data_IF_814626059323
#
_entry.id   IF_814626059323
#
_cell.length_a   1.000
_cell.length_b   1.000
_cell.length_c   1.000
_cell.angle_alpha   90.00
_cell.angle_beta   90.00
_cell.angle_gamma   90.00
#
_symmetry.space_group_name_H-M   'P 1'
#
loop_
_entity.id
_entity.type
_entity.pdbx_description
1 polymer ?
#
# COMPACT_ATOMS: atom_id res chain seq x y z
N UNK A 1 -18.79 17.51 -5.85
CA UNK A 1 -17.63 17.87 -5.10
C UNK A 1 -16.16 18.83 -6.05
N UNK A 2 -16.35 19.71 -5.97
CA UNK A 2 -15.37 20.74 -7.03
C UNK A 2 -14.18 20.51 -6.27
N UNK A 3 -12.88 20.10 -7.13
CA UNK A 3 -11.34 20.49 -6.30
C UNK A 3 -11.52 21.85 -6.77
N UNK A 4 -11.10 22.73 -5.42
CA UNK A 4 -10.56 24.18 -5.80
C UNK A 4 -9.55 24.35 -7.04
N UNK A 5 -9.18 25.19 -7.54
CA UNK A 5 -8.36 25.64 -8.40
C UNK A 5 -7.25 25.42 -8.07
N UNK A 6 -6.84 25.73 -6.54
CA UNK A 6 -5.38 26.35 -6.07
C UNK A 6 -4.88 24.90 -5.34
N UNK A 7 -5.88 23.55 -5.44
CA UNK A 7 -5.50 22.08 -4.94
C UNK A 7 -5.24 21.26 -6.19
N UNK A 8 -5.70 21.94 -7.44
CA UNK A 8 -5.20 21.19 -8.72
C UNK A 8 -3.62 21.00 -9.03
N UNK A 9 -2.80 20.55 -8.15
CA UNK A 9 -1.35 20.25 -7.96
C UNK A 9 -0.77 19.10 -8.66
N UNK A 10 0.47 19.34 -9.39
CA UNK A 10 0.75 17.24 -10.00
C UNK A 10 0.96 16.39 -8.79
N UNK A 11 0.94 16.88 -7.31
CA UNK A 11 0.93 15.54 -6.20
C UNK A 11 -0.42 15.33 -6.06
N UNK A 12 -1.61 15.99 -6.95
CA UNK A 12 -3.09 16.11 -6.13
C UNK A 12 -3.07 14.38 -6.41
N UNK A 13 -2.92 13.45 -6.86
CA UNK A 13 -3.04 11.79 -6.81
C UNK A 13 -2.54 11.22 -5.57
N UNK A 14 -1.97 11.76 -4.93
CA UNK A 14 -1.18 11.67 -3.86
C UNK A 14 -2.04 12.22 -2.23
N UNK A 15 -3.08 12.75 -2.90
CA UNK A 15 -3.72 13.36 -1.60
C UNK A 15 -3.69 14.00 -0.90
N UNK A 16 -3.21 15.11 -1.75
CA UNK A 16 -2.43 16.13 -0.76
C UNK A 16 -3.01 17.58 -0.17
N UNK A 17 -4.54 17.47 -0.75
CA UNK A 17 -5.41 18.54 -0.21
C UNK A 17 -5.92 17.93 1.27
N UNK A 18 -6.22 19.09 1.85
CA UNK A 18 -6.45 18.76 3.26
C UNK A 18 -8.47 18.20 3.10
N UNK A 19 -8.63 17.53 3.33
CA UNK A 19 -10.02 16.86 3.81
C UNK A 19 -10.71 16.35 4.88
N UNK A 20 -11.77 16.66 4.89
CA UNK A 20 -12.45 15.97 6.59
C UNK A 20 -13.01 14.67 6.55
N UNK A 21 -12.81 13.85 8.11
CA UNK A 21 -13.10 12.47 7.31
C UNK A 21 -14.39 12.42 7.19
N UNK A 22 -15.67 12.90 7.42
CA UNK A 22 -16.94 13.19 6.74
C UNK A 22 -17.25 12.66 5.44
N UNK A 23 -16.33 13.86 5.17
CA UNK A 23 -15.90 13.81 3.35
C UNK A 23 -15.43 12.98 2.74
N UNK A 24 -14.27 12.32 3.23
CA UNK A 24 -13.65 10.95 3.23
C UNK A 24 -14.78 9.57 3.22
N UNK A 25 -15.39 9.42 3.98
CA UNK A 25 -16.01 8.95 4.41
C UNK A 25 -17.36 8.55 3.66
N UNK A 26 -18.06 9.88 2.95
CA UNK A 26 -18.82 9.96 1.60
C UNK A 26 -18.25 9.89 0.59
N UNK A 27 -17.42 9.81 -0.11
CA UNK A 27 -16.45 9.73 -0.55
C UNK A 27 -16.32 8.15 -1.02
N UNK A 28 -16.16 7.64 -0.13
CA UNK A 28 -15.76 6.16 0.04
C UNK A 28 -17.49 5.19 0.15
N UNK A 29 -18.32 6.00 0.58
CA UNK A 29 -19.73 5.51 0.84
C UNK A 29 -20.18 5.45 -0.90
N UNK A 30 -19.58 6.39 -1.93
CA UNK A 30 -19.84 6.72 -3.42
C UNK A 30 -19.73 5.19 -4.33
N UNK A 31 -18.52 4.74 -3.56
CA UNK A 31 -17.94 3.43 -4.40
C UNK A 31 -18.67 2.57 -3.69
N UNK A 32 -18.95 1.77 -2.36
CA UNK A 32 -19.59 1.33 -1.75
C UNK A 32 -21.31 0.86 -2.53
N UNK A 33 -21.46 2.16 -2.94
CA UNK A 33 -23.17 2.52 -3.03
C UNK A 33 -22.97 2.17 -5.46
N UNK A 34 -21.76 1.64 -5.42
CA UNK A 34 -21.70 1.83 -6.85
C UNK A 34 -21.68 2.69 -7.38
N UNK A 35 -21.01 4.18 -7.59
CA UNK A 35 -21.33 5.50 -7.82
C UNK A 35 -22.56 6.15 -7.30
N UNK A 36 -23.46 5.82 -6.53
CA UNK A 36 -24.21 6.48 -5.85
C UNK A 36 -23.56 7.62 -4.68
N UNK A 37 -23.91 9.04 -5.32
CA UNK A 37 -23.50 10.03 -4.25
C UNK A 37 -24.94 10.05 -3.23
N UNK A 38 -24.87 10.13 -2.05
CA UNK A 38 -25.92 10.64 -1.33
C UNK A 38 -25.07 12.31 -0.24
N UNK A 39 -25.51 13.20 -0.28
CA UNK A 39 -24.75 14.26 0.45
C UNK A 39 -25.62 13.84 2.19
N UNK A 40 -24.01 13.49 3.05
CA UNK A 40 -24.34 13.32 4.94
C UNK A 40 -25.20 14.05 5.08
N UNK A 41 -25.70 13.39 5.98
CA UNK A 41 -27.39 13.65 6.75
C UNK A 41 -27.74 13.27 8.46
N UNK A 42 -27.49 13.99 9.06
CA UNK A 42 -27.51 13.94 10.41
C UNK A 42 -28.64 13.52 11.13
N UNK A 43 -29.71 13.89 10.70
CA UNK A 43 -31.45 13.84 10.83
C UNK A 43 -31.47 12.41 10.51
N UNK A 44 -32.06 11.83 11.64
CA UNK A 44 -33.46 10.34 11.31
C UNK A 44 -34.20 10.84 11.57
N UNK A 45 -35.34 11.92 11.97
CA UNK A 45 -36.53 11.78 12.49
C UNK A 45 -36.66 13.11 12.92
N UNK A 46 -37.91 13.82 12.46
CA UNK A 46 -38.37 15.32 12.98
C UNK A 46 -39.28 14.67 13.73
N UNK A 47 -39.63 15.20 15.08
CA UNK A 47 -40.98 15.04 15.69
C UNK A 47 -41.54 16.34 16.30
N UNK A 48 -42.96 17.06 16.17
CA UNK A 48 -43.21 18.60 16.61
C UNK A 48 -43.48 18.13 18.54
N UNK A 49 -44.19 19.43 18.37
CA UNK A 49 -44.20 19.34 20.30
C UNK A 49 -45.31 18.63 20.59
N UNK A 50 -46.24 17.99 19.84
CA UNK A 50 -47.34 16.50 20.30
C UNK A 50 -46.62 15.35 20.26
N UNK A 51 -45.59 15.28 19.70
CA UNK A 51 -45.03 14.06 18.94
C UNK A 51 -45.44 13.38 17.59
N UNK A 52 -45.91 14.09 16.80
CA UNK A 52 -46.10 13.69 15.42
C UNK A 52 -44.55 13.70 14.65
N UNK A 53 -44.54 12.74 13.75
CA UNK A 53 -43.82 12.98 12.81
C UNK A 53 -43.29 14.03 11.81
N UNK A 54 -42.55 15.22 11.51
CA UNK A 54 -42.64 15.63 10.43
C UNK A 54 -41.72 14.93 9.45
N UNK A 55 -42.56 15.78 8.21
CA UNK A 55 -42.14 15.03 6.81
C UNK A 55 -40.33 15.58 6.62
N UNK A 56 -39.68 14.90 6.15
CA UNK A 56 -38.23 15.41 6.18
C UNK A 56 -37.90 14.79 4.76
N UNK A 57 -37.84 15.21 3.86
CA UNK A 57 -37.43 14.66 2.49
C UNK A 57 -36.01 14.26 1.96
N UNK A 58 -34.90 14.05 3.08
CA UNK A 58 -33.60 13.55 3.97
C UNK A 58 -33.00 13.97 2.54
N UNK A 59 -31.93 13.31 2.16
CA UNK A 59 -30.98 13.54 1.08
C UNK A 59 -31.22 13.16 -0.37
N UNK A 60 -31.19 14.11 -1.50
CA UNK A 60 -31.33 13.43 -2.47
C UNK A 60 -30.15 13.07 -3.27
N UNK A 61 -29.77 12.04 -3.65
CA UNK A 61 -29.00 11.30 -4.05
C UNK A 61 -28.26 11.33 -5.41
N UNK A 62 -27.55 11.05 -5.96
CA UNK A 62 -27.45 11.27 -7.29
C UNK A 62 -26.48 10.27 -7.85
N UNK A 63 -26.65 9.63 -8.85
CA UNK A 63 -25.80 8.99 -9.99
C UNK A 63 -24.52 9.34 -10.55
N UNK A 64 -23.18 9.61 -10.03
CA UNK A 64 -22.14 10.04 -9.89
C UNK A 64 -21.22 9.46 -11.46
N UNK A 65 -21.31 7.85 -11.03
CA UNK A 65 -20.48 7.06 -11.37
C UNK A 65 -21.25 5.72 -11.98
N UNK A 66 -21.25 4.83 -13.16
CA UNK A 66 -21.20 4.06 -13.90
C UNK A 66 -21.45 3.13 -13.01
N UNK A 67 -22.59 2.06 -12.49
CA UNK A 67 -22.03 0.94 -11.64
C UNK A 67 -20.48 0.52 -11.58
N UNK A 68 -20.11 -0.07 -12.86
CA UNK A 68 -19.36 -1.23 -13.16
C UNK A 68 -17.66 -0.07 -13.00
N UNK A 69 -17.52 0.93 -12.99
CA UNK A 69 -16.53 1.71 -12.72
C UNK A 69 -16.63 1.75 -11.04
N UNK A 70 -17.84 1.59 -10.33
CA UNK A 70 -17.77 1.36 -8.65
C UNK A 70 -17.56 -0.48 -8.27
N UNK A 71 -17.75 -0.89 -9.53
CA UNK A 71 -17.42 -2.44 -9.12
C UNK A 71 -16.17 -2.44 -9.09
N UNK A 72 -15.51 -2.34 -9.95
CA UNK A 72 -13.71 -1.93 -10.74
C UNK A 72 -13.35 -1.33 -9.34
N UNK A 73 -12.96 -0.40 -9.08
CA UNK A 73 -13.11 -0.04 -7.70
C UNK A 73 -12.86 -0.65 -7.00
N UNK A 74 -14.08 -1.15 -6.09
CA UNK A 74 -14.59 -1.90 -5.39
C UNK A 74 -13.63 -3.09 -5.65
N UNK A 75 -13.05 -3.60 -6.16
CA UNK A 75 -12.78 -4.60 -6.67
C UNK A 75 -10.98 -4.73 -6.13
N UNK A 76 -10.52 -3.93 -6.56
CA UNK A 76 -9.23 -2.92 -6.28
C UNK A 76 -8.90 -2.85 -5.08
N UNK A 77 -9.89 -2.57 -4.00
CA UNK A 77 -9.79 -1.92 -2.65
C UNK A 77 -10.21 -3.11 -2.12
N UNK A 78 -10.63 -4.09 -2.13
CA UNK A 78 -10.83 -5.61 -1.60
C UNK A 78 -9.23 -6.12 -1.47
N UNK A 79 -8.15 -5.76 -2.53
CA UNK A 79 -7.24 -6.46 -1.92
C UNK A 79 -6.16 -5.36 -0.79
N UNK A 80 -6.70 -4.67 -0.17
CA UNK A 80 -6.07 -4.01 1.04
C UNK A 80 -6.39 -5.05 2.51
N UNK A 81 -7.69 -6.01 1.89
CA UNK A 81 -8.30 -6.63 3.10
C UNK A 81 -8.14 -8.05 2.81
N UNK A 82 -7.61 -8.44 1.63
CA UNK A 82 -7.09 -9.88 0.96
C UNK A 82 -5.33 -10.21 1.08
N UNK A 83 -5.09 -11.22 1.56
CA UNK A 83 -3.68 -12.08 1.43
C UNK A 83 -2.51 -10.94 0.56
N UNK A 84 -1.59 -10.66 1.16
CA UNK A 84 -0.72 -9.44 0.95
C UNK A 84 -1.24 -8.04 0.83
N UNK A 85 -2.68 -7.93 0.87
CA UNK A 85 -2.92 -6.73 1.17
C UNK A 85 -2.38 -5.64 2.80
N UNK A 86 -2.03 -4.41 2.99
CA UNK A 86 -1.36 -3.94 3.83
C UNK A 86 -2.79 -3.90 5.72
N UNK A 87 -3.93 -3.86 5.06
CA UNK A 87 -4.50 -3.95 6.17
C UNK A 87 -5.14 -5.69 6.62
N UNK A 88 -5.00 -6.68 5.58
CA UNK A 88 -4.49 -8.16 5.91
C UNK A 88 -3.54 -8.32 6.66
N UNK A 89 -2.22 -8.05 6.56
CA UNK A 89 -1.20 -8.14 7.06
C UNK A 89 -1.11 -7.24 8.20
N UNK A 90 -2.40 -6.17 8.89
CA UNK A 90 -1.94 -5.81 10.14
C UNK A 90 -3.40 -6.13 10.92
N UNK A 91 -4.05 -7.60 10.34
CA UNK A 91 -5.22 -8.01 10.97
C UNK A 91 -6.57 -7.04 11.34
N UNK A 92 -6.46 -6.15 10.05
CA UNK A 92 -7.85 -5.02 9.99
C UNK A 92 -8.81 -5.97 9.36
N UNK A 93 -8.90 -7.11 9.02
CA UNK A 93 -10.20 -7.58 7.92
C UNK A 93 -11.47 -7.71 8.73
N UNK A 94 -12.42 -7.31 8.49
CA UNK A 94 -13.31 -7.92 8.48
C UNK A 94 -13.84 -9.19 8.60
N UNK A 95 -14.99 -9.78 9.41
CA UNK A 95 -15.73 -11.00 9.10
C UNK A 95 -16.47 -10.68 8.11
N UNK A 96 -16.99 -10.08 7.39
CA UNK A 96 -17.83 -9.51 6.42
C UNK A 96 -17.17 -8.84 4.99
N UNK A 97 -17.37 -9.31 3.91
CA UNK A 97 -16.82 -8.60 2.78
C UNK A 97 -16.04 -7.03 2.98
N UNK A 98 -15.40 -6.43 2.82
CA UNK A 98 -15.12 -5.29 3.50
C UNK A 98 -13.92 -4.49 2.23
N UNK A 99 -13.78 -3.59 1.50
CA UNK A 99 -12.82 -2.64 1.07
C UNK A 99 -12.22 -1.87 1.70
N UNK A 100 -10.53 -1.31 1.65
CA UNK A 100 -10.17 -0.51 2.14
C UNK A 100 -9.30 0.30 1.46
N UNK A 101 -8.68 1.58 1.80
CA UNK A 101 -7.50 2.17 1.30
C UNK A 101 -6.93 2.63 2.31
N UNK A 102 -4.96 2.88 2.15
CA UNK A 102 -4.32 3.40 3.65
C UNK A 102 -4.10 4.73 3.00
N UNK A 103 -3.45 5.83 4.05
CA UNK A 103 -2.68 6.95 3.40
C UNK A 103 -1.54 7.20 4.36
N UNK A 104 -1.05 7.70 4.04
CA UNK A 104 -0.19 8.56 5.09
C UNK A 104 0.19 9.72 4.35
N UNK A 105 0.08 10.91 5.22
CA UNK A 105 1.08 12.20 4.59
C UNK A 105 2.14 12.63 4.55
N UNK A 106 2.61 13.16 3.46
CA UNK A 106 4.30 13.93 3.32
C UNK A 106 4.70 14.13 5.14
N UNK A 107 6.13 13.51 5.68
CA UNK A 107 6.39 13.94 6.56
C UNK A 107 5.50 12.97 8.10
N UNK A 108 5.05 12.53 7.32
CA UNK A 108 3.79 11.19 8.60
C UNK A 108 2.99 12.53 9.58
N UNK A 109 2.72 13.86 8.99
CA UNK A 109 1.86 14.66 9.75
C UNK A 109 0.31 13.88 9.90
N UNK A 110 -0.32 13.45 8.75
CA UNK A 110 -1.25 12.61 9.14
C UNK A 110 -1.58 10.97 8.74
N UNK A 111 -2.42 10.19 9.39
CA UNK A 111 -2.32 8.74 8.21
C UNK A 111 -4.03 8.51 8.56
N UNK A 112 -4.16 7.85 7.60
CA UNK A 112 -5.69 7.11 6.96
C UNK A 112 -5.86 5.95 6.72
N UNK A 113 -7.11 5.49 7.19
CA UNK A 113 -7.51 4.21 7.06
C UNK A 113 -9.35 4.84 6.42
N UNK A 114 -9.53 4.78 5.43
CA UNK A 114 -10.71 4.48 5.06
C UNK A 114 -11.13 2.99 4.68
N UNK A 115 -11.92 2.88 4.64
CA UNK A 115 -13.08 1.30 4.64
C UNK A 115 -14.59 1.16 4.52
N UNK A 116 -14.72 0.05 3.90
CA UNK A 116 -16.04 0.21 4.22
C UNK A 116 -16.48 -1.17 3.65
N UNK A 117 -18.11 -1.43 4.16
CA UNK A 117 -18.34 -2.52 3.92
C UNK A 117 -19.73 -2.06 2.10
N UNK A 118 -20.12 -3.13 1.65
CA UNK A 118 -21.35 -2.64 0.95
C UNK A 118 -22.28 -1.64 1.22
N UNK A 119 -22.86 -1.95 2.23
CA UNK A 119 -23.65 -1.03 3.15
C UNK A 119 -23.27 0.25 4.27
N UNK A 120 -21.82 0.18 4.75
CA UNK A 120 -20.93 1.40 5.51
C UNK A 120 -20.10 1.69 4.81
N UNK A 121 -19.78 3.05 4.97
CA UNK A 121 -18.74 3.18 4.99
C UNK A 121 -17.97 4.44 6.44
N UNK A 122 -16.69 3.80 6.86
CA UNK A 122 -15.90 4.55 7.49
C UNK A 122 -15.15 5.43 7.47
N UNK A 123 -14.30 5.98 7.68
CA UNK A 123 -13.20 6.69 7.41
C UNK A 123 -12.28 6.79 9.21
N UNK A 124 -11.08 6.82 9.52
CA UNK A 124 -10.09 7.17 10.49
C UNK A 124 -9.11 7.71 10.34
N UNK A 125 -9.00 8.51 10.62
CA UNK A 125 -7.61 9.66 10.94
C UNK A 125 -6.80 9.88 11.72
N UNK A 126 -5.66 10.06 12.10
CA UNK A 126 -5.13 10.24 12.90
C UNK A 126 -4.26 11.55 12.47
N UNK A 127 -4.28 12.52 12.93
CA UNK A 127 -3.29 13.72 12.49
C UNK A 127 -2.39 14.68 13.66
N UNK A 128 -1.28 14.75 13.68
CA UNK A 128 -0.35 16.17 14.50
C UNK A 128 -0.74 17.13 13.64
N UNK A 129 -0.91 18.32 14.97
CA UNK A 129 -1.45 19.49 15.06
C UNK A 129 -0.47 20.40 16.33
N UNK A 130 0.03 21.66 15.97
CA UNK A 130 0.65 22.42 17.04
C UNK A 130 -0.83 23.03 17.72
N UNK A 131 -0.48 23.74 18.93
CA UNK A 131 -1.62 24.74 19.24
C UNK A 131 -2.46 25.96 18.31
N UNK A 132 -1.63 26.31 17.06
CA UNK A 132 -1.92 27.40 15.63
C UNK A 132 -2.53 26.00 14.71
N UNK A 133 -2.88 24.89 14.98
CA UNK A 133 -3.95 24.21 14.31
C UNK A 133 -2.86 23.54 12.86
N UNK A 134 -1.59 24.38 13.06
CA UNK A 134 -0.29 23.36 11.96
C UNK A 134 0.27 22.47 11.84
N UNK A 135 0.05 21.80 11.15
CA UNK A 135 0.40 20.36 10.88
C UNK A 135 1.45 19.81 11.33
N UNK A 136 1.77 19.11 12.45
CA UNK A 136 3.09 18.10 12.59
C UNK A 136 3.15 16.92 12.72
N UNK A 137 4.36 16.48 12.38
CA UNK A 137 4.80 14.63 12.36
C UNK A 137 4.14 14.29 13.78
N UNK A 138 3.35 13.31 13.54
CA UNK A 138 3.05 12.11 14.27
C UNK A 138 4.56 11.44 14.59
N UNK A 139 5.92 11.58 14.55
CA UNK A 139 6.96 10.70 14.50
C UNK A 139 7.78 11.46 15.72
N UNK A 140 8.28 10.45 16.77
CA UNK A 140 8.22 10.85 18.39
C UNK A 140 7.27 11.55 18.96
N UNK A 141 6.19 11.51 18.99
CA UNK A 141 4.75 11.78 19.51
C UNK A 141 4.55 11.00 20.22
N UNK A 142 4.19 10.77 21.92
CA UNK A 142 3.31 10.01 22.61
C UNK A 142 1.87 10.09 22.36
N UNK A 143 2.07 9.04 22.14
CA UNK A 143 -0.27 8.88 21.83
C UNK A 143 -0.38 7.77 22.87
N UNK A 144 -1.48 7.63 24.22
CA UNK A 144 -1.84 6.90 24.69
C UNK A 144 -0.62 6.17 25.66
N UNK A 145 0.70 6.58 26.14
CA UNK A 145 1.56 5.49 26.51
C UNK A 145 3.11 5.57 25.92
N UNK A 146 2.10 5.54 24.38
CA UNK A 146 3.54 4.73 23.05
C UNK A 146 3.98 5.83 22.60
N UNK A 147 5.33 5.96 22.70
CA UNK A 147 5.95 6.57 21.54
C UNK A 147 6.13 6.32 20.34
N UNK A 148 5.37 7.13 19.20
CA UNK A 148 5.08 6.75 17.44
C UNK A 148 6.43 6.46 17.04
N UNK A 149 7.43 5.17 16.16
CA UNK A 149 8.85 5.31 15.75
C UNK A 149 8.40 5.73 13.98
N UNK A 150 8.87 5.88 13.20
CA UNK A 150 8.48 6.21 11.49
C UNK A 150 7.71 4.86 11.25
N UNK A 151 7.93 3.66 11.32
CA UNK A 151 7.50 2.26 11.31
C UNK A 151 5.89 2.14 11.56
N UNK A 152 5.60 2.89 12.92
CA UNK A 152 4.12 2.76 13.53
C UNK A 152 2.80 3.92 13.01
N UNK A 153 3.97 4.97 12.38
CA UNK A 153 2.93 6.24 11.64
C UNK A 153 2.72 5.89 10.08
N UNK A 154 1.60 4.45 10.09
CA UNK A 154 0.97 4.20 9.06
C UNK A 154 -0.34 3.84 8.48
N UNK A 155 -0.91 3.96 7.95
CA UNK A 155 -2.45 4.22 8.20
C UNK A 155 -2.80 2.87 8.40
N UNK A 156 -2.28 1.67 7.68
CA UNK A 156 -2.82 0.66 8.81
C UNK A 156 -2.04 -0.05 9.51
N UNK A 157 -1.33 0.53 10.29
CA UNK A 157 -0.74 0.53 11.56
C UNK A 157 -1.22 1.24 13.29
N UNK A 158 -1.52 2.41 12.72
CA UNK A 158 -2.23 3.92 13.55
C UNK A 158 -3.65 3.70 13.34
N UNK A 159 -4.00 4.26 12.67
CA UNK A 159 -5.47 4.81 11.74
C UNK A 159 -6.25 3.27 11.72
N UNK A 160 -5.52 2.27 11.13
CA UNK A 160 -6.54 1.05 10.94
C UNK A 160 -6.83 0.73 11.98
N UNK A 161 -5.98 -0.19 13.24
CA UNK A 161 -6.77 -0.35 14.15
C UNK A 161 -8.02 0.14 15.11
N UNK A 162 -7.98 1.67 14.97
CA UNK A 162 -9.20 2.35 15.28
C UNK A 162 -10.04 2.30 14.01
N UNK A 163 -10.30 2.08 12.96
CA UNK A 163 -11.23 1.97 11.95
C UNK A 163 -12.01 0.30 12.19
N UNK A 164 -10.86 -0.54 12.24
CA UNK A 164 -10.97 -2.30 12.85
C UNK A 164 -11.57 -1.89 14.00
N UNK A 165 -11.49 -1.52 14.63
CA UNK A 165 -12.24 -1.65 16.43
C UNK A 165 -13.94 -0.82 16.27
N UNK A 166 -13.61 -0.40 15.63
CA UNK A 166 -15.35 0.66 15.58
C UNK A 166 -15.91 -0.29 14.57
N UNK A 167 -15.15 -0.39 13.34
CA UNK A 167 -16.06 -1.37 12.53
C UNK A 167 -16.66 -2.43 12.80
N UNK A 168 -15.79 -3.48 13.68
CA UNK A 168 -16.34 -4.40 14.53
C UNK A 168 -17.24 -4.71 15.14
N UNK A 169 -17.50 -3.76 15.58
CA UNK A 169 -18.58 -3.85 16.66
C UNK A 169 -20.13 -3.53 16.04
N UNK A 170 -19.81 -2.50 15.22
CA UNK A 170 -21.08 -2.18 13.69
C UNK A 170 -21.24 -3.39 13.22
N UNK A 171 -20.41 -3.91 12.54
CA UNK A 171 -20.68 -5.10 11.43
C UNK A 171 -21.75 -6.50 11.90
N UNK A 172 -21.86 -6.63 13.15
CA UNK A 172 -23.07 -7.57 14.03
C UNK A 172 -24.50 -6.90 12.87
N UNK A 173 -24.80 -5.90 13.16
CA UNK A 173 -25.65 -5.36 12.39
C UNK A 173 -26.25 -5.00 11.30
N UNK A 174 -24.86 -4.89 10.42
CA UNK A 174 -24.79 -4.80 8.98
C UNK A 174 -25.28 -6.29 8.11
N UNK A 175 -26.01 -6.23 7.04
CA UNK A 175 -26.81 -7.07 6.35
C UNK A 175 -25.49 -7.70 6.04
N UNK A 176 -25.80 -8.94 5.75
CA UNK A 176 -24.31 -10.08 4.76
C UNK A 176 -24.35 -9.77 3.50
N UNK A 177 -23.79 -8.80 2.99
CA UNK A 177 -23.92 -8.88 1.36
C UNK A 177 -22.11 -9.07 0.76
N UNK A 178 -22.11 -9.01 -0.25
CA UNK A 178 -20.81 -9.49 -0.73
C UNK A 178 -20.62 -8.06 -2.27
N UNK A 179 -19.82 -7.47 -2.19
CA UNK A 179 -19.33 -6.67 -3.52
C UNK A 179 -19.74 -7.01 -4.70
N UNK A 180 -20.38 -6.73 -6.21
CA UNK A 180 -20.49 -7.47 -6.75
C UNK A 180 -19.55 -7.34 -7.31
N UNK A 181 -19.22 -8.41 -8.28
CA UNK A 181 -18.49 -9.41 -9.14
C UNK A 181 -17.84 -7.99 -10.16
N UNK A 182 -16.54 -7.82 -10.72
CA UNK A 182 -16.52 -6.99 -12.09
C UNK A 182 -16.93 -7.88 -13.28
N UNK A 183 -17.92 -7.16 -14.09
CA UNK A 183 -18.09 -7.51 -15.58
C UNK A 183 -16.16 -6.98 -16.45
N UNK A 184 -15.35 -8.15 -16.18
CA UNK A 184 -14.26 -7.28 -17.14
C UNK A 184 -14.56 -6.88 -18.42
N UNK A 185 -15.28 -7.58 -19.41
CA UNK A 185 -15.75 -7.01 -20.54
C UNK A 185 -16.92 -5.40 -20.42
N UNK A 186 -17.25 -4.89 -19.23
CA UNK A 186 -17.63 -3.01 -18.89
C UNK A 186 -16.47 -2.25 -18.40
N UNK A 187 -15.57 -3.25 -18.11
CA UNK A 187 -14.45 -2.73 -17.09
C UNK A 187 -12.86 -2.50 -17.64
N UNK A 188 -12.57 -3.80 -18.44
CA UNK A 188 -11.14 -3.66 -19.28
C UNK A 188 -11.58 -3.22 -20.75
N UNK A 189 -10.55 -2.60 -21.35
CA UNK A 189 -10.21 -2.39 -22.68
C UNK A 189 -10.30 -4.09 -22.64
N UNK A 190 -10.75 -4.37 -24.16
CA UNK A 190 -11.07 -5.86 -24.43
C UNK A 190 -9.76 -6.58 -24.11
N UNK A 191 -10.05 -7.69 -23.23
CA UNK A 191 -8.87 -8.15 -22.84
C UNK A 191 -7.79 -8.85 -24.23
N UNK A 192 -6.44 -8.31 -24.30
CA UNK A 192 -5.90 -8.89 -25.53
C UNK A 192 -4.84 -9.26 -25.02
N UNK A 193 -4.53 -10.64 -25.84
CA UNK A 193 -3.34 -11.62 -26.00
C UNK A 193 -1.94 -10.75 -26.29
N UNK A 194 -0.70 -10.52 -25.43
CA UNK A 194 0.35 -10.33 -26.05
C UNK A 194 0.70 -11.13 -27.06
N UNK A 195 1.11 -10.62 -28.47
CA UNK A 195 1.64 -11.19 -29.60
C UNK A 195 2.76 -11.72 -29.40
N UNK A 196 3.26 -12.48 -30.18
CA UNK A 196 5.05 -12.86 -29.99
C UNK A 196 5.39 -11.72 -30.94
N UNK A 197 6.92 -11.07 -30.41
CA UNK A 197 7.28 -9.83 -30.93
C UNK A 197 8.87 -9.96 -31.28
N UNK A 198 9.16 -11.27 -30.38
CA UNK A 198 10.43 -12.17 -30.27
C UNK A 198 11.18 -12.23 -31.50
N UNK A 199 12.61 -11.62 -32.23
CA UNK A 199 13.38 -11.85 -33.38
C UNK A 199 12.82 -10.63 -34.25
N UNK A 200 11.89 -10.12 -34.07
CA UNK A 200 11.34 -8.57 -35.20
C UNK A 200 11.86 -7.48 -34.66
N UNK A 201 12.35 -6.85 -35.92
CA UNK A 201 13.24 -5.48 -35.31
C UNK A 201 11.53 -4.35 -34.72
N UNK A 202 12.51 -3.10 -33.82
CA UNK A 202 11.83 -2.50 -33.17
C UNK A 202 10.44 -2.03 -33.79
N UNK A 203 10.57 -1.28 -35.17
CA UNK A 203 9.61 -1.41 -35.79
C UNK A 203 8.03 -2.20 -35.88
N UNK A 204 8.61 -3.51 -36.26
CA UNK A 204 7.64 -4.23 -36.55
C UNK A 204 7.06 -4.90 -35.25
N UNK A 205 8.05 -4.89 -34.12
CA UNK A 205 7.48 -5.50 -32.95
C UNK A 205 6.52 -4.57 -32.36
N UNK A 206 6.49 -3.01 -32.63
CA UNK A 206 6.21 -1.90 -32.26
C UNK A 206 4.48 -1.79 -33.04
N UNK A 207 4.29 -2.26 -34.44
CA UNK A 207 3.16 -2.21 -35.49
C UNK A 207 2.25 -3.29 -34.61
N UNK A 208 3.02 -4.53 -34.59
CA UNK A 208 2.70 -5.56 -34.03
C UNK A 208 1.45 -5.25 -32.93
N UNK A 209 2.45 -4.64 -31.84
CA UNK A 209 1.63 -4.43 -30.49
C UNK A 209 0.84 -3.06 -30.40
N UNK A 210 0.94 -2.28 -31.42
CA UNK A 210 -0.21 -1.73 -31.43
C UNK A 210 -1.60 -1.59 -32.18
N UNK A 211 -1.59 -2.72 -33.21
CA UNK A 211 -2.46 -3.54 -34.19
C UNK A 211 -3.05 -4.34 -33.06
N UNK A 212 -2.77 -5.23 -31.44
CA UNK A 212 -3.40 -5.62 -30.61
C UNK A 212 -3.87 -4.95 -29.71
N UNK A 213 -4.17 -3.48 -30.08
CA UNK A 213 -4.90 -2.31 -28.76
C UNK A 213 -3.27 -2.28 -28.23
N UNK A 214 -2.21 -2.73 -27.90
CA UNK A 214 -1.34 -2.54 -26.52
C UNK A 214 -0.09 -0.95 -26.76
N UNK A 215 0.45 -0.79 -25.93
CA UNK A 215 1.23 0.34 -26.31
C UNK A 215 2.64 0.20 -26.03
N UNK A 216 3.24 -0.21 -27.09
CA UNK A 216 4.85 -0.54 -27.05
C UNK A 216 6.03 0.63 -26.47
N UNK A 217 7.05 0.04 -25.76
CA UNK A 217 7.50 0.94 -24.88
C UNK A 217 8.99 0.32 -25.21
N UNK A 218 10.28 0.95 -25.59
CA UNK A 218 11.57 0.28 -26.23
C UNK A 218 12.15 0.66 -24.62
N UNK A 219 12.61 -0.75 -23.78
CA UNK A 219 13.49 -0.70 -23.13
C UNK A 219 14.72 -1.32 -23.32
N UNK A 220 15.56 -1.69 -22.03
CA UNK A 220 17.62 -1.87 -22.31
C UNK A 220 17.45 -2.95 -23.24
N UNK A 221 18.98 -2.75 -23.39
CA UNK A 221 19.42 -3.98 -23.90
C UNK A 221 19.67 -5.04 -23.16
N UNK A 222 19.77 -6.38 -23.96
CA UNK A 222 20.11 -7.23 -23.12
C UNK A 222 20.76 -8.45 -23.69
N UNK A 223 21.46 -9.51 -23.21
CA UNK A 223 22.16 -10.68 -24.35
C UNK A 223 20.84 -11.37 -24.72
N UNK A 224 21.01 -11.92 -26.22
CA UNK A 224 20.34 -12.62 -26.58
C UNK A 224 20.91 -13.21 -27.91
N UNK A 225 20.29 -14.51 -28.51
CA UNK A 225 20.96 -15.49 -29.60
C UNK A 225 19.97 -14.78 -30.88
N UNK A 226 19.22 -13.54 -30.26
CA UNK A 226 18.39 -12.84 -32.01
C UNK A 226 19.67 -11.70 -32.38
N UNK A 227 19.18 -11.30 -33.49
CA UNK A 227 20.68 -10.15 -33.95
C UNK A 227 20.54 -9.19 -33.34
N UNK A 228 21.46 -8.57 -33.52
CA UNK A 228 21.75 -7.12 -32.54
C UNK A 228 20.67 -6.19 -33.31
N UNK A 229 19.87 -5.27 -32.53
CA UNK A 229 18.76 -4.47 -32.30
C UNK A 229 17.16 -5.23 -32.60
N UNK A 230 17.37 -6.38 -32.75
CA UNK A 230 15.99 -6.56 -32.79
C UNK A 230 15.23 -6.97 -31.10
N UNK A 231 14.19 -7.31 -30.83
CA UNK A 231 13.31 -7.74 -29.31
C UNK A 231 14.11 -8.86 -29.54
N UNK A 232 14.34 -8.81 -28.07
CA UNK A 232 14.97 -10.21 -27.66
C UNK A 232 13.66 -10.81 -26.45
N UNK A 233 13.00 -10.36 -25.57
CA UNK A 233 11.43 -10.61 -25.51
C UNK A 233 10.63 -9.20 -24.99
N UNK A 234 9.85 -9.13 -24.54
CA UNK A 234 9.03 -8.42 -23.89
C UNK A 234 8.23 -8.52 -23.04
N UNK A 235 8.03 -7.52 -21.87
CA UNK A 235 7.22 -7.56 -20.44
C UNK A 235 6.09 -7.04 -20.54
N UNK A 236 5.27 -7.32 -20.51
CA UNK A 236 4.56 -9.10 -20.33
C UNK A 236 4.86 -9.56 -21.68
N UNK A 237 5.14 -11.02 -21.32
CA UNK A 237 5.65 -11.81 -22.26
C UNK A 237 4.37 -12.33 -23.22
N UNK A 238 4.88 -12.41 -24.59
CA UNK A 238 4.05 -13.32 -25.90
C UNK A 238 2.85 -14.57 -25.02
N UNK A 239 1.13 -14.59 -25.56
CA UNK A 239 0.92 -15.30 -25.13
C UNK A 239 0.04 -14.79 -23.18
N UNK A 240 0.55 -13.80 -22.37
CA UNK A 240 -0.15 -13.26 -21.56
C UNK A 240 -1.04 -12.59 -21.83
N UNK A 241 -1.85 -12.39 -20.87
CA UNK A 241 -3.45 -11.76 -20.84
C UNK A 241 -3.12 -10.03 -20.81
N UNK A 242 -3.35 -9.36 -21.49
CA UNK A 242 -3.40 -7.65 -20.96
C UNK A 242 -4.40 -7.16 -21.37
N UNK A 243 -4.58 -5.92 -20.77
CA UNK A 243 -5.67 -5.02 -20.87
C UNK A 243 -5.73 -4.32 -22.36
N UNK A 244 -6.52 -3.53 -23.24
CA UNK A 244 -6.25 -2.68 -24.42
C UNK A 244 -5.74 -1.57 -23.98
N UNK A 245 -4.62 -0.93 -24.32
CA UNK A 245 -4.05 0.16 -23.72
C UNK A 245 -3.10 0.25 -22.67
N UNK A 246 -2.47 -1.08 -22.71
CA UNK A 246 -1.49 -1.92 -21.27
C UNK A 246 -0.31 -1.27 -22.25
N UNK A 247 0.72 -0.99 -21.37
CA UNK A 247 2.33 -0.94 -21.53
C UNK A 247 2.72 -2.16 -22.01
N UNK A 248 3.37 -2.60 -22.60
CA UNK A 248 4.09 -3.67 -22.97
C UNK A 248 5.96 -3.09 -23.78
N UNK A 249 6.63 -3.63 -22.46
CA UNK A 249 7.82 -2.71 -22.54
C UNK A 249 9.07 -3.86 -23.65
N UNK A 250 9.59 -3.58 -24.43
CA UNK A 250 10.65 -4.61 -25.61
C UNK A 250 12.02 -4.67 -25.18
N UNK A 251 11.98 -5.61 -24.73
CA UNK A 251 13.97 -5.47 -24.24
C UNK A 251 14.95 -5.74 -25.87
N UNK A 252 15.69 -5.23 -25.80
CA UNK A 252 16.37 -5.42 -27.18
C UNK A 252 17.93 -6.21 -27.03
N UNK A 253 17.44 -7.12 -28.19
CA UNK A 253 18.99 -8.23 -28.47
C UNK A 253 20.23 -6.93 -28.38
N UNK A 254 21.40 -7.22 -27.70
CA UNK A 254 22.46 -6.92 -28.15
C UNK A 254 23.44 -7.86 -29.19
N UNK A 255 22.57 -8.71 -29.23
CA UNK A 255 23.58 -9.53 -30.47
C UNK A 255 24.29 -10.37 -29.58
N UNK A 256 24.62 -10.55 -28.64
CA UNK A 256 25.57 -11.64 -27.90
C UNK A 256 24.55 -12.50 -27.12
N UNK A 257 25.36 -13.86 -27.70
CA UNK A 257 24.28 -15.53 -26.95
C UNK A 257 24.62 -14.61 -25.49
N UNK A 258 23.41 -15.22 -24.66
CA UNK A 258 23.57 -15.55 -23.31
C UNK A 258 24.72 -16.90 -22.99
N UNK A 259 25.98 -16.20 -22.44
CA UNK A 259 26.83 -16.63 -21.81
C UNK A 259 26.53 -16.97 -20.22
N UNK A 260 26.26 -18.00 -19.83
CA UNK A 260 26.12 -18.39 -18.42
C UNK A 260 27.17 -18.04 -17.41
N UNK A 261 27.24 -17.53 -16.50
CA UNK A 261 28.50 -17.06 -15.42
C UNK A 261 28.94 -18.37 -15.50
N UNK A 262 30.36 -18.41 -15.94
CA UNK A 262 31.46 -19.35 -14.99
C UNK A 262 31.07 -20.09 -13.63
N UNK A 263 30.80 -21.11 -13.66
CA UNK A 263 30.34 -21.81 -12.16
C UNK A 263 31.32 -20.98 -11.00
N UNK A 264 30.87 -20.18 -10.10
CA UNK A 264 31.86 -20.07 -9.21
C UNK A 264 33.06 -21.02 -8.51
N UNK A 265 34.54 -20.96 -8.45
CA UNK A 265 35.06 -22.17 -7.86
C UNK A 265 34.41 -22.60 -6.41
N UNK A 266 33.59 -23.55 -6.12
CA UNK A 266 33.31 -23.92 -4.88
C UNK A 266 33.90 -23.84 -3.89
N UNK A 267 33.45 -23.16 -3.06
CA UNK A 267 34.21 -22.68 -1.77
C UNK A 267 35.19 -23.35 -1.23
N UNK A 268 37.02 -23.25 -0.92
CA UNK A 268 37.75 -24.15 -0.95
C UNK A 268 37.24 -24.49 0.59
N UNK A 269 36.98 -25.83 0.74
CA UNK A 269 37.07 -26.52 2.43
C UNK A 269 38.40 -25.55 3.20
N UNK A 270 37.73 -24.72 4.23
CA UNK A 270 38.39 -23.72 4.87
C UNK A 270 39.70 -24.79 5.72
N UNK A 271 40.24 -25.01 5.77
CA UNK A 271 41.21 -25.94 6.77
C UNK A 271 40.51 -26.65 7.84
N UNK A 272 40.33 -27.40 8.44
CA UNK A 272 39.55 -28.65 8.97
C UNK A 272 40.37 -28.28 9.80
N UNK A 273 40.14 -27.77 11.42
CA UNK A 273 41.20 -27.71 12.99
C UNK A 273 41.25 -28.98 13.05
N UNK A 274 42.77 -29.06 13.60
CA UNK A 274 43.61 -30.54 13.62
C UNK A 274 42.58 -30.94 15.08
N UNK A 275 42.19 -32.48 14.88
CA UNK A 275 41.51 -33.04 15.73
C UNK A 275 42.56 -32.69 17.02
N UNK A 276 41.68 -32.13 18.30
CA UNK A 276 42.50 -31.93 19.55
C UNK A 276 42.10 -33.40 20.51
N UNK A 277 43.18 -33.81 21.75
CA UNK A 277 42.64 -34.76 21.59
C UNK A 277 41.45 -34.96 22.70
N UNK A 278 41.02 -36.25 22.52
CA UNK A 278 39.49 -36.58 23.66
C UNK A 278 40.07 -36.20 25.09
N UNK A 279 39.43 -35.59 26.14
CA UNK A 279 39.61 -36.02 27.51
C UNK A 279 39.05 -37.76 28.16
N UNK A 280 40.20 -37.99 28.68
CA UNK A 280 39.86 -39.53 29.02
C UNK A 280 38.87 -39.03 30.65
N UNK A 281 37.60 -40.08 30.03
CA UNK A 281 36.56 -40.27 31.26
C UNK A 281 37.34 -40.98 32.89
N UNK A 282 37.37 -40.67 33.99
CA UNK A 282 37.94 -40.73 35.03
C UNK A 282 36.73 -41.60 35.88
N UNK A 283 36.98 -43.30 36.26
CA UNK A 283 36.05 -43.34 36.58
C UNK A 283 35.24 -43.47 38.19
N UNK A 284 33.91 -44.35 38.58
CA UNK A 284 33.20 -43.68 39.48
C UNK A 284 33.46 -43.63 40.70
N UNK A 285 32.99 -42.55 41.49
CA UNK A 285 32.69 -42.59 42.86
C UNK A 285 32.78 -42.27 44.11
N UNK A 286 33.34 -41.18 44.51
CA UNK A 286 33.42 -40.91 46.28
C UNK A 286 32.54 -39.64 46.44
N UNK A 287 32.13 -39.39 47.82
CA UNK A 287 31.11 -38.41 48.23
C UNK A 287 31.44 -37.07 48.39
N UNK A 288 30.60 -35.49 48.87
CA UNK A 288 31.30 -34.85 48.59
C UNK A 288 31.51 -34.35 50.43
N UNK A 289 32.25 -32.97 50.13
CA UNK A 289 32.03 -31.89 51.12
C UNK A 289 31.93 -30.58 50.64
N UNK A 290 31.25 -29.92 50.72
CA UNK A 290 30.99 -28.43 51.01
C UNK A 290 30.76 -27.10 50.33
N UNK A 291 30.42 -26.29 49.91
CA UNK A 291 30.58 -25.17 49.42
C UNK A 291 31.23 -24.64 50.06
N UNK A 292 31.07 -22.77 50.36
CA UNK A 292 30.39 -21.86 49.15
C UNK A 292 31.16 -21.03 47.86
N UNK A 293 30.50 -19.66 47.71
CA UNK A 293 30.12 -18.66 47.17
C UNK A 293 30.48 -18.03 45.82
N UNK A 294 30.31 -16.53 45.72
CA UNK A 294 29.59 -16.27 43.97
C UNK A 294 30.77 -15.24 44.14
N UNK A 295 30.48 -15.01 42.58
CA UNK A 295 31.54 -13.65 42.18
C UNK A 295 30.89 -13.23 40.71
N UNK A 296 30.32 -12.30 40.24
CA UNK A 296 30.41 -11.13 39.50
C UNK A 296 30.58 -11.33 37.60
N UNK A 297 30.43 -9.80 37.07
CA UNK A 297 29.84 -9.89 35.69
C UNK A 297 30.69 -10.03 34.59
N UNK A 298 29.83 -10.01 33.40
CA UNK A 298 31.05 -9.89 32.21
C UNK A 298 30.75 -8.78 31.23
N UNK A 299 31.77 -8.02 30.70
CA UNK A 299 32.27 -6.80 30.33
C UNK A 299 30.98 -6.23 28.99
N UNK A 300 31.49 -5.23 28.89
CA UNK A 300 30.32 -4.72 27.53
C UNK A 300 30.82 -4.31 26.29
N UNK A 301 30.40 -4.47 24.88
CA UNK A 301 30.94 -4.21 23.92
C UNK A 301 30.99 -2.63 23.05
N UNK A 302 31.66 -2.14 22.44
CA UNK A 302 31.66 -1.02 21.91
C UNK A 302 30.71 -0.19 21.46
N UNK A 303 30.88 1.05 21.56
CA UNK A 303 30.34 2.19 21.09
C UNK A 303 29.90 2.22 19.47
N UNK A 304 29.04 3.09 19.28
CA UNK A 304 28.73 3.02 17.42
C UNK A 304 29.02 3.94 16.98
N UNK A 305 29.17 4.85 16.31
CA UNK A 305 30.48 5.73 15.55
C UNK A 305 28.93 7.04 15.40
N UNK A 306 28.99 8.02 15.45
CA UNK A 306 28.30 9.69 15.19
C UNK A 306 27.54 9.58 14.00
N UNK A 307 26.67 9.71 14.07
CA UNK A 307 25.64 10.47 12.86
C UNK A 307 26.51 11.74 12.00
N UNK A 308 26.54 11.57 10.90
CA UNK A 308 26.44 12.98 10.18
C UNK A 308 25.62 13.84 10.12
N UNK A 309 25.98 15.78 10.21
CA UNK A 309 25.79 16.62 10.42
C UNK A 309 24.19 17.08 9.30
N UNK A 310 23.19 17.62 9.78
CA UNK A 310 22.29 18.10 9.25
C UNK A 310 22.18 19.09 8.10
N UNK A 311 21.63 19.45 6.90
CA UNK A 311 21.98 19.85 6.32
C UNK A 311 21.68 21.37 6.27
N UNK A 312 21.80 22.92 5.73
CA UNK A 312 21.28 24.14 6.41
C UNK A 312 20.49 24.11 5.83
N UNK A 313 19.71 25.30 6.53
CA UNK A 313 18.19 25.86 6.40
C UNK A 313 18.66 26.68 5.42
N UNK A 314 17.24 26.50 4.12
CA UNK A 314 16.81 27.71 3.23
C UNK A 314 16.34 28.79 3.96
N UNK A 315 17.02 29.82 3.19
CA UNK A 315 17.06 31.37 3.40
C UNK A 315 15.69 31.78 3.44
N UNK A 316 14.91 32.45 4.30
CA UNK A 316 13.71 32.91 4.15
C UNK A 316 13.68 34.34 3.67
N UNK A 317 12.37 34.32 2.51
CA UNK A 317 11.93 35.53 1.69
C UNK A 317 11.37 36.26 2.52
N UNK A 318 12.34 37.82 2.25
CA UNK A 318 11.30 38.93 2.95
C UNK A 318 9.89 39.22 2.91
N UNK A 319 9.13 39.47 3.32
CA UNK A 319 7.87 40.07 2.95
C UNK A 319 7.34 41.30 2.09
N UNK A 320 6.48 41.18 1.54
CA UNK A 320 5.94 42.08 0.44
C UNK A 320 5.61 43.06 0.65
N UNK A 321 6.06 44.53 1.11
CA UNK A 321 4.93 45.40 1.51
C UNK A 321 4.03 46.22 0.25
N UNK A 322 3.24 46.82 1.05
CA UNK A 322 2.18 47.25 0.82
C UNK A 322 1.41 47.58 -0.50
#
# INVERSE_FOLDING_TARGET
VTVLDDQEVPPFTLGVTDIDPLTMSSVYATMAARGVYCPPNPILDIEDRDGDSVEFPGSECERLLRPAVGDAVNDVLRGVQEPGGFGYSNGLQLTQPSAAKTGTTQNNKAVWYAGYTPTLSTAAMIAGANDAGSPKSLVGRTVGGVTLSIDSVAGSALAGPMWKRAMVVVQQWLPDLNFQPINQAKIGGAAVSVPSVAGLSVPEASARLRDAGLVPVVSSTVDSSYAYGTVAYSSPGAGSQAVSGQQVSLYISDGTPYVAPSPQPSPQPSPQPSPQPSPQSPGPSGPPPGGPGPGGPGPGGPPNPPDPPDPPDEPTEPPNGD
#
